data_IF_957814080524
#
_entry.id   IF_957814080524
#
_cell.length_a   1.000
_cell.length_b   1.000
_cell.length_c   1.000
_cell.angle_alpha   90.00
_cell.angle_beta   90.00
_cell.angle_gamma   90.00
#
_symmetry.space_group_name_H-M   'P 1'
#
loop_
_entity.id
_entity.type
_entity.pdbx_description
1 polymer ?
#
# COMPACT_ATOMS: atom_id res chain seq x y z
N UNK A 1 24.31 5.42 -1.59
CA UNK A 1 23.21 4.92 -0.51
C UNK A 1 22.08 4.35 -0.81
N UNK A 2 21.49 5.31 -1.57
CA UNK A 2 19.78 4.45 -2.45
C UNK A 2 20.19 3.11 -3.60
N UNK A 3 21.54 3.45 -4.32
CA UNK A 3 21.59 2.25 -5.09
C UNK A 3 22.15 0.75 -4.46
N UNK A 4 22.24 0.83 -3.47
CA UNK A 4 22.56 -0.91 -2.38
C UNK A 4 20.96 -0.93 -1.90
N UNK A 5 20.25 0.04 -1.27
CA UNK A 5 18.67 -0.90 -1.06
C UNK A 5 18.33 -1.00 -2.35
N UNK A 6 18.37 -0.42 -3.35
CA UNK A 6 17.08 -1.02 -4.72
C UNK A 6 17.92 -2.42 -5.13
N UNK A 7 19.32 -2.48 -4.98
CA UNK A 7 19.85 -3.88 -5.50
C UNK A 7 19.73 -5.01 -4.37
N UNK A 8 19.80 -4.58 -3.16
CA UNK A 8 19.24 -5.53 -2.28
C UNK A 8 17.86 -5.80 -1.63
N UNK A 9 16.87 -4.93 -2.25
CA UNK A 9 15.49 -5.07 -2.52
C UNK A 9 14.99 -6.13 -3.27
N UNK A 10 14.23 -7.32 -3.08
CA UNK A 10 13.87 -7.85 -4.21
C UNK A 10 11.91 -8.12 -3.89
N UNK A 11 11.50 -8.03 -2.47
CA UNK A 11 10.10 -7.97 -2.57
C UNK A 11 9.43 -6.49 -2.08
N UNK A 12 8.24 -6.19 -2.16
CA UNK A 12 7.48 -5.22 -2.14
C UNK A 12 5.92 -5.40 -1.33
N UNK A 13 5.50 -5.46 -0.32
CA UNK A 13 3.96 -6.04 -0.13
C UNK A 13 3.32 -4.33 0.64
N UNK A 14 2.37 -3.83 -0.11
CA UNK A 14 1.74 -2.90 0.09
C UNK A 14 0.74 -3.11 0.81
N UNK A 15 -0.12 -2.30 1.78
CA UNK A 15 -1.18 -2.05 2.40
C UNK A 15 -2.10 -1.31 2.27
N UNK A 16 -3.04 -1.01 1.42
CA UNK A 16 -3.68 -0.02 0.95
C UNK A 16 -2.83 1.41 0.79
N UNK A 17 -2.18 1.18 0.14
CA UNK A 17 -1.73 2.18 -0.20
C UNK A 17 -2.22 2.96 -0.97
N UNK A 18 -2.59 4.78 -0.62
CA UNK A 18 -2.73 5.59 -1.51
C UNK A 18 -2.03 6.16 -2.79
N UNK A 19 -1.80 5.59 -3.57
CA UNK A 19 -0.70 5.94 -5.06
C UNK A 19 -0.95 6.86 -5.84
N UNK A 20 -2.27 7.10 -5.77
CA UNK A 20 -3.24 8.25 -6.20
C UNK A 20 -3.55 9.72 -4.98
N UNK A 21 -3.01 9.27 -3.99
CA UNK A 21 -3.59 9.70 -2.48
C UNK A 21 -4.70 9.29 -2.42
N UNK A 22 -5.31 9.97 -1.60
CA UNK A 22 -6.83 9.29 -0.61
C UNK A 22 -7.75 10.37 -0.75
N UNK A 23 -9.34 9.90 -1.41
CA UNK A 23 -10.85 11.30 -1.11
C UNK A 23 -10.72 11.09 0.42
N UNK A 24 -10.27 11.01 1.28
CA UNK A 24 -10.80 11.14 3.09
C UNK A 24 -9.94 12.51 3.19
N UNK A 25 -9.04 12.69 2.99
CA UNK A 25 -7.61 13.80 2.89
C UNK A 25 -8.91 15.39 2.67
N UNK A 26 -9.45 15.11 1.92
CA UNK A 26 -10.93 16.20 1.70
C UNK A 26 -11.85 15.77 2.52
N UNK A 27 -11.80 15.42 3.51
CA UNK A 27 -13.30 15.08 4.15
C UNK A 27 -13.38 15.99 5.31
N UNK A 28 -14.08 17.20 5.80
CA UNK A 28 -13.98 18.16 6.54
C UNK A 28 -14.74 17.40 7.66
N UNK A 29 -14.31 16.44 8.08
CA UNK A 29 -15.15 15.42 9.64
C UNK A 29 -14.95 16.75 10.70
N UNK A 30 -16.20 16.86 11.04
CA UNK A 30 -16.18 18.03 12.58
C UNK A 30 -15.77 17.23 13.54
N UNK A 31 -15.19 18.10 14.34
CA UNK A 31 -14.81 17.24 15.40
C UNK A 31 -13.47 16.40 15.37
N UNK A 32 -12.84 16.10 14.45
CA UNK A 32 -12.03 15.59 14.25
C UNK A 32 -10.49 16.28 13.70
N UNK A 33 -9.63 16.41 14.51
CA UNK A 33 -8.50 16.62 14.05
C UNK A 33 -7.62 16.05 12.74
N UNK A 34 -7.69 16.53 11.60
CA UNK A 34 -6.81 16.04 10.54
C UNK A 34 -5.59 15.65 10.95
N UNK A 35 -5.11 14.85 11.20
CA UNK A 35 -2.97 14.27 11.44
C UNK A 35 -2.47 15.16 10.26
N UNK A 36 -1.22 15.46 10.83
CA UNK A 36 -0.02 15.63 9.11
C UNK A 36 -0.40 14.63 7.98
N UNK A 37 -0.18 13.38 8.20
CA UNK A 37 0.10 12.18 8.13
C UNK A 37 -1.41 13.01 6.96
N UNK A 38 -2.74 12.42 7.16
CA UNK A 38 -3.84 12.39 6.66
C UNK A 38 -3.73 14.25 5.49
N UNK A 39 -2.89 15.04 6.18
CA UNK A 39 -2.87 16.04 4.97
C UNK A 39 -1.44 16.07 3.68
N UNK A 40 -0.56 15.11 4.19
CA UNK A 40 0.69 14.84 3.07
C UNK A 40 -0.31 13.51 2.43
N UNK A 41 -0.97 12.84 2.51
CA UNK A 41 -1.90 12.09 1.67
C UNK A 41 -3.29 12.47 0.86
N UNK A 42 -3.46 13.65 0.75
CA UNK A 42 -4.36 14.47 0.23
C UNK A 42 -4.51 13.96 -1.40
N UNK A 43 -6.12 13.53 -1.83
CA UNK A 43 -6.28 13.19 -3.41
C UNK A 43 -5.28 14.71 -4.05
N UNK A 44 -5.12 13.92 -5.07
CA UNK A 44 -4.01 15.15 -5.76
C UNK A 44 -3.28 15.85 -5.48
N UNK A 45 -2.31 15.28 -4.01
CA UNK A 45 -1.30 15.53 -3.88
C UNK A 45 -0.23 15.41 -5.00
N UNK A 46 0.72 16.41 -5.35
CA UNK A 46 1.33 16.63 -6.65
C UNK A 46 2.47 15.52 -5.85
N UNK A 47 2.69 15.44 -4.83
CA UNK A 47 3.68 14.77 -4.41
C UNK A 47 3.64 13.53 -3.75
N UNK A 48 2.50 12.50 -4.24
CA UNK A 48 2.15 11.47 -3.59
C UNK A 48 2.25 10.58 -5.37
N UNK A 49 1.30 11.27 -6.18
CA UNK A 49 1.65 11.19 -7.64
C UNK A 49 2.96 11.11 -8.09
N UNK A 50 3.86 11.99 -7.72
CA UNK A 50 5.24 12.02 -8.00
C UNK A 50 5.92 11.12 -7.57
N UNK A 51 6.10 10.73 -6.72
CA UNK A 51 6.83 9.28 -5.63
C UNK A 51 6.10 8.31 -6.60
N UNK A 52 4.60 7.82 -6.89
CA UNK A 52 4.87 6.78 -7.60
C UNK A 52 5.06 6.68 -9.00
N UNK A 53 5.22 7.37 -9.85
CA UNK A 53 5.79 8.04 -11.08
C UNK A 53 7.22 7.80 -10.97
N UNK A 54 7.69 8.32 -9.86
CA UNK A 54 9.36 7.49 -9.59
C UNK A 54 9.77 6.59 -9.10
N UNK A 55 8.73 5.60 -8.29
CA UNK A 55 8.30 3.90 -8.28
C UNK A 55 8.09 3.82 -9.51
N UNK A 56 7.66 3.64 -10.59
CA UNK A 56 7.75 2.89 -12.07
C UNK A 56 8.53 3.66 -13.01
N UNK A 57 9.25 4.34 -12.80
CA UNK A 57 10.36 4.83 -13.58
C UNK A 57 11.52 3.63 -12.68
N UNK A 58 11.42 3.62 -11.59
CA UNK A 58 12.50 2.55 -11.02
C UNK A 58 12.22 1.42 -11.55
N UNK A 59 11.22 0.50 -11.59
CA UNK A 59 10.96 -0.46 -11.76
C UNK A 59 11.12 -0.50 -13.82
N UNK A 60 10.41 0.39 -14.58
CA UNK A 60 10.93 0.33 -15.65
C UNK A 60 11.93 0.59 -16.59
N UNK A 61 13.20 1.13 -15.43
CA UNK A 61 14.08 1.24 -15.88
C UNK A 61 15.34 -0.05 -15.85
N UNK A 62 14.59 -1.21 -15.20
CA UNK A 62 15.27 -2.34 -14.15
C UNK A 62 15.87 -1.78 -13.12
N UNK A 63 16.23 -0.74 -12.33
CA UNK A 63 17.07 -0.21 -11.77
C UNK A 63 16.23 -0.20 -10.40
N UNK A 64 15.56 -0.98 -10.25
CA UNK A 64 14.63 -1.58 -8.88
C UNK A 64 14.18 -3.08 -9.57
N UNK A 65 14.31 -4.16 -9.05
CA UNK A 65 13.65 -5.39 -9.41
C UNK A 65 13.36 -6.57 -8.76
N UNK A 66 12.17 -6.00 -8.58
CA UNK A 66 11.10 -6.10 -7.51
C UNK A 66 10.16 -7.37 -7.44
N UNK A 67 9.57 -8.46 -6.75
CA UNK A 67 8.24 -8.87 -7.16
C UNK A 67 7.12 -7.52 -6.08
N UNK A 68 6.74 -7.58 -6.63
CA UNK A 68 5.45 -6.41 -5.83
C UNK A 68 4.20 -7.36 -5.52
N UNK A 69 3.20 -7.09 -4.55
CA UNK A 69 2.03 -7.51 -4.02
C UNK A 69 1.27 -6.30 -3.21
N UNK A 70 -0.27 -6.51 -3.53
CA UNK A 70 -0.68 -5.35 -2.75
C UNK A 70 -2.13 -5.71 -2.77
N UNK A 71 -2.16 -5.23 -1.29
CA UNK A 71 -3.68 -5.41 -0.58
C UNK A 71 -4.19 -4.41 -0.43
N UNK A 72 -5.77 -4.69 -1.16
CA UNK A 72 -7.05 -3.41 -0.99
C UNK A 72 -7.85 -3.51 0.00
N UNK A 73 -7.88 -2.33 1.27
CA UNK A 73 -9.39 -2.76 2.17
C UNK A 73 -10.43 -2.94 1.20
N UNK A 74 -11.57 -3.42 1.01
CA UNK A 74 -12.49 -4.00 0.76
C UNK A 74 -14.00 -3.72 1.27
N UNK A 75 -13.41 -3.42 2.74
CA UNK A 75 -14.63 -2.77 3.52
C UNK A 75 -14.52 -1.58 4.36
N UNK A 76 -15.47 -0.67 4.52
CA UNK A 76 -16.19 0.31 4.96
C UNK A 76 -15.40 1.18 6.24
N UNK A 77 -14.28 1.55 6.65
CA UNK A 77 -13.85 1.84 7.79
C UNK A 77 -14.86 3.40 9.31
N UNK A 78 -15.34 2.90 10.23
CA UNK A 78 -16.12 3.75 10.60
C UNK A 78 -14.89 4.23 11.53
N UNK A 79 -15.33 6.02 11.13
CA UNK A 79 -14.68 6.89 11.64
C UNK A 79 -15.89 7.55 12.65
N UNK A 80 -15.32 7.88 14.12
CA UNK A 80 -16.60 8.64 14.78
C UNK A 80 -17.78 7.51 14.48
N UNK A 81 -18.86 8.77 14.02
CA UNK A 81 -20.44 8.17 13.93
C UNK A 81 -20.76 8.04 11.95
N UNK A 82 -19.29 7.93 11.22
CA UNK A 82 -19.33 7.85 9.64
C UNK A 82 -18.74 6.38 9.36
N UNK A 83 -19.31 5.74 8.57
CA UNK A 83 -18.19 4.78 7.68
C UNK A 83 -18.33 5.05 6.39
N UNK A 84 -16.70 5.18 6.43
CA UNK A 84 -16.05 6.06 4.96
C UNK A 84 -15.03 4.82 4.12
N UNK A 85 -14.73 5.09 2.86
CA UNK A 85 -13.28 4.24 2.38
C UNK A 85 -12.25 5.39 2.35
N UNK A 86 -11.19 4.86 3.61
CA UNK A 86 -10.00 5.32 3.48
C UNK A 86 -9.23 5.58 2.55
N UNK A 87 -8.91 4.37 1.44
CA UNK A 87 -8.13 4.75 0.29
C UNK A 87 -9.39 4.06 -1.21
N UNK A 88 -9.59 4.34 -2.38
CA UNK A 88 -10.21 3.76 -3.04
C UNK A 88 -9.53 2.89 -4.04
N UNK A 89 -10.33 1.82 -4.32
CA UNK A 89 -9.87 1.23 -5.15
C UNK A 89 -8.67 1.55 -6.00
N UNK A 90 -8.88 2.31 -6.89
CA UNK A 90 -8.41 3.10 -7.72
C UNK A 90 -6.97 3.67 -7.16
N UNK A 91 -6.86 4.29 -6.24
CA UNK A 91 -5.70 4.72 -5.41
C UNK A 91 -5.26 3.52 -5.08
N UNK A 92 -5.64 2.55 -4.31
CA UNK A 92 -4.48 1.44 -3.65
C UNK A 92 -3.75 0.71 -4.37
N UNK A 93 -4.20 0.21 -6.24
CA UNK A 93 -3.90 -0.37 -7.34
C UNK A 93 -2.69 -0.13 -7.34
N UNK A 94 -1.61 -0.42 -7.51
CA UNK A 94 -0.45 -0.35 -7.23
C UNK A 94 0.26 -0.48 -9.36
N UNK A 95 -0.74 -0.86 -9.92
CA UNK A 95 -1.12 -1.29 -11.56
C UNK A 95 0.53 -1.88 -11.60
N UNK A 96 1.04 -2.76 -10.73
CA UNK A 96 1.93 -3.83 -10.51
C UNK A 96 1.74 -4.92 -10.22
N UNK A 97 2.46 -5.78 -10.43
CA UNK A 97 2.27 -6.96 -9.70
C UNK A 97 1.03 -7.63 -9.22
N UNK A 98 0.96 -8.26 -8.33
CA UNK A 98 -0.26 -8.81 -8.00
C UNK A 98 -0.93 -7.53 -6.55
N UNK A 99 -2.67 -8.21 -6.71
CA UNK A 99 -3.58 -7.25 -6.54
C UNK A 99 -4.41 -7.96 -6.22
N UNK A 100 -4.65 -7.71 -4.07
CA UNK A 100 -5.98 -8.72 -3.36
C UNK A 100 -6.59 -8.15 -2.96
N UNK A 101 -7.89 -8.22 -3.18
CA UNK A 101 -9.25 -7.48 -2.36
C UNK A 101 -9.02 -8.12 -0.83
N UNK A 102 -8.76 -7.43 0.38
CA UNK A 102 -9.11 -8.07 1.30
C UNK A 102 -10.57 -7.84 2.47
N UNK A 103 -11.27 -8.12 2.50
CA UNK A 103 -12.64 -8.08 3.14
C UNK A 103 -12.21 -7.30 4.88
N UNK A 104 -11.70 -6.53 4.75
CA UNK A 104 -11.02 -5.78 5.98
C UNK A 104 -10.88 -4.67 5.90
N UNK A 105 -11.40 -3.62 6.97
CA UNK A 105 -11.29 -2.24 7.00
C UNK A 105 -10.04 -1.76 7.24
N UNK A 106 -9.49 -0.76 6.25
CA UNK A 106 -8.33 0.12 7.02
C UNK A 106 -7.49 0.19 7.68
N UNK A 107 -8.15 0.25 9.00
CA UNK A 107 -8.15 -0.13 10.14
C UNK A 107 -7.60 -1.35 10.80
N UNK A 108 -7.99 -2.16 10.53
CA UNK A 108 -7.42 -3.49 10.67
C UNK A 108 -6.56 -4.27 9.69
N UNK A 109 -6.19 -4.41 8.24
CA UNK A 109 -5.23 -4.33 7.12
C UNK A 109 -4.17 -4.88 7.58
N UNK A 110 -3.71 -3.91 8.44
CA UNK A 110 -2.08 -3.99 8.75
C UNK A 110 -2.20 -5.37 10.20
N UNK A 111 -3.09 -5.51 10.47
CA UNK A 111 -3.46 -6.37 11.68
C UNK A 111 -3.20 -7.62 11.29
N UNK A 112 -2.57 -8.61 10.88
CA UNK A 112 -2.94 -9.55 10.96
C UNK A 112 -3.52 -10.40 12.02
N UNK A 113 -4.50 -11.28 11.94
CA UNK A 113 -5.10 -11.82 12.80
C UNK A 113 -5.00 -13.36 13.84
N UNK A 114 -3.90 -13.70 12.57
CA UNK A 114 -3.35 -15.16 13.05
C UNK A 114 -2.31 -15.47 12.17
N UNK A 115 -1.48 -16.44 12.41
CA UNK A 115 -0.47 -16.90 11.53
C UNK A 115 -1.06 -17.55 10.25
N UNK A 116 -2.39 -18.07 10.68
CA UNK A 116 -3.18 -18.71 9.64
C UNK A 116 -3.99 -17.86 8.77
N UNK A 117 -3.97 -16.47 9.22
CA UNK A 117 -4.78 -15.61 7.99
C UNK A 117 -4.08 -15.03 6.92
N UNK A 118 -4.93 -15.12 5.70
CA UNK A 118 -4.28 -14.46 4.33
C UNK A 118 -3.20 -13.68 4.56
N UNK A 119 -3.32 -12.66 5.06
CA UNK A 119 -2.36 -11.29 5.28
C UNK A 119 -0.77 -11.69 5.53
N UNK A 120 -1.12 -12.51 6.42
CA UNK A 120 0.08 -13.49 6.88
C UNK A 120 0.94 -14.40 6.16
N UNK A 121 -0.07 -15.55 5.57
CA UNK A 121 0.46 -16.23 4.76
C UNK A 121 0.76 -15.83 3.29
N UNK A 122 0.40 -14.70 2.55
CA UNK A 122 1.00 -13.94 1.30
C UNK A 122 2.67 -13.64 1.70
N UNK A 123 1.94 -12.89 2.99
CA UNK A 123 3.44 -11.85 3.61
C UNK A 123 4.97 -13.00 3.53
N UNK A 124 5.01 -13.92 4.06
CA UNK A 124 5.83 -15.23 3.94
C UNK A 124 5.79 -15.72 2.89
N UNK A 125 4.50 -16.29 1.92
CA UNK A 125 5.14 -16.25 0.79
C UNK A 125 5.67 -15.60 -0.47
N UNK A 126 5.75 -14.15 -0.21
CA UNK A 126 6.48 -13.55 -0.77
C UNK A 126 7.59 -13.46 -0.46
N UNK A 127 8.12 -13.42 1.27
CA UNK A 127 9.18 -13.78 1.43
C UNK A 127 10.08 -14.69 1.19
N UNK A 128 9.19 -15.89 1.54
CA UNK A 128 9.69 -17.37 0.53
C UNK A 128 10.18 -17.23 -0.67
N UNK A 129 9.31 -16.27 -1.96
CA UNK A 129 9.81 -16.17 -2.96
C UNK A 129 11.19 -15.98 -3.50
N UNK A 130 10.89 -14.17 -2.99
CA UNK A 130 12.05 -14.12 -3.09
C UNK A 130 13.59 -14.20 -2.67
N UNK A 131 13.16 -15.11 -1.49
CA UNK A 131 14.61 -15.77 -0.68
C UNK A 131 14.96 -17.11 -1.52
N UNK A 132 13.96 -17.79 -1.77
CA UNK A 132 14.19 -18.77 -2.83
C UNK A 132 15.33 -18.55 -3.91
N UNK A 133 14.77 -17.72 -4.65
CA UNK A 133 15.55 -17.11 -5.93
C UNK A 133 17.01 -16.86 -6.03
N UNK A 134 17.50 -16.78 -4.60
CA UNK A 134 18.75 -16.64 -3.66
C UNK A 134 19.82 -17.84 -3.96
N UNK A 135 19.29 -18.59 -3.97
CA UNK A 135 19.66 -20.13 -4.01
C UNK A 135 19.98 -20.81 -4.91
N UNK A 136 19.23 -20.82 -6.24
CA UNK A 136 19.73 -21.02 -7.31
C UNK A 136 20.31 -20.37 -8.53
#
# INVERSE_FOLDING_TARGET
>A
KMAAISKQSRGILFYSVPHRGSPLANLNLPLLRQSIELTEVQKDSAEVTALHDKFRRLLDSHQLTVEVRSFIETTLTLMSLVYVRIVSVESADAEIGELYGVPIDHRNICKPRSRNCFLYQELLSLIESVTTERQS
#
